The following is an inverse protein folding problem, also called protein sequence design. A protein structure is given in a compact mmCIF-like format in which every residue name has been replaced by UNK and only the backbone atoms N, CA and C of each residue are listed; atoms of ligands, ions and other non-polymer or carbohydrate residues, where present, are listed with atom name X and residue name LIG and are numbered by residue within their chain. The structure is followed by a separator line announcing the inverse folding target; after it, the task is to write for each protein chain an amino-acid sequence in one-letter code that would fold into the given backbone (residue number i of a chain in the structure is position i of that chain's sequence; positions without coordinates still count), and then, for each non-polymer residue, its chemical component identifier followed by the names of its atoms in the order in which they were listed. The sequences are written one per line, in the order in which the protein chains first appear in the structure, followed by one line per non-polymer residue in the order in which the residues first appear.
data_IF_509708927795
#
_entry.id   IF_509708927795
#
_cell.length_a   1.000
_cell.length_b   1.000
_cell.length_c   1.000
_cell.angle_alpha   90.00
_cell.angle_beta   90.00
_cell.angle_gamma   90.00
#
_symmetry.space_group_name_H-M   'P 1'
#
loop_
_entity.id
_entity.type
_entity.pdbx_description
1 polymer ?
#
# COMPACT_ATOMS: atom_id res chain seq x y z
N UNK A 1 42.06 7.60 21.91
CA UNK A 1 41.26 8.57 20.88
C UNK A 1 41.46 9.87 21.11
N UNK A 2 41.82 10.64 20.63
CA UNK A 2 41.83 12.53 20.57
C UNK A 2 39.83 12.50 20.73
N UNK A 3 39.69 13.83 21.15
CA UNK A 3 38.44 14.14 21.43
C UNK A 3 37.81 14.62 20.43
N UNK A 4 38.84 15.06 19.01
CA UNK A 4 38.62 15.39 17.53
C UNK A 4 38.04 14.26 17.07
N UNK A 5 38.52 13.25 17.14
CA UNK A 5 37.92 11.71 16.53
C UNK A 5 36.46 11.71 17.15
N UNK A 6 36.48 11.45 18.19
CA UNK A 6 35.01 11.39 19.46
C UNK A 6 33.99 12.47 18.69
N UNK A 7 34.90 13.13 18.47
CA UNK A 7 33.29 14.49 17.83
C UNK A 7 33.12 14.09 15.89
N UNK A 8 34.23 13.64 15.44
CA UNK A 8 33.90 13.46 14.20
C UNK A 8 32.89 12.43 14.13
N UNK A 9 33.34 11.35 14.90
CA UNK A 9 32.34 10.24 14.43
C UNK A 9 31.31 10.20 15.03
N UNK A 10 30.87 11.09 15.87
CA UNK A 10 29.35 11.86 16.60
C UNK A 10 28.97 12.71 15.80
N UNK A 11 29.52 13.48 14.88
CA UNK A 11 28.57 14.37 13.77
C UNK A 11 28.42 13.27 13.06
N UNK A 12 29.14 12.17 12.42
CA UNK A 12 28.46 10.92 11.57
C UNK A 12 27.87 10.44 11.80
N UNK A 13 27.83 9.74 12.96
CA UNK A 13 26.53 9.19 13.49
C UNK A 13 25.46 9.92 13.28
N UNK A 14 25.17 11.17 13.99
CA UNK A 14 24.54 12.11 14.13
C UNK A 14 23.43 12.39 12.76
N UNK A 15 24.54 12.45 11.69
CA UNK A 15 24.33 12.86 10.37
C UNK A 15 23.52 11.86 9.65
N UNK A 16 23.94 10.46 9.41
CA UNK A 16 23.68 9.24 8.56
C UNK A 16 22.22 8.64 9.73
N UNK A 17 22.05 9.01 10.69
CA UNK A 17 20.84 8.89 11.55
C UNK A 17 19.85 10.07 10.71
N UNK A 18 20.18 11.26 10.85
CA UNK A 18 19.45 12.08 10.30
C UNK A 18 18.75 12.08 8.61
N UNK A 19 19.91 11.30 7.92
CA UNK A 19 19.85 11.37 6.60
C UNK A 19 19.67 10.05 6.36
N UNK A 20 19.20 8.79 6.68
CA UNK A 20 18.62 7.86 6.67
C UNK A 20 17.10 7.58 7.03
N UNK A 21 16.70 8.52 8.14
CA UNK A 21 15.47 8.10 8.76
C UNK A 21 14.14 8.63 7.82
N UNK A 22 13.78 7.49 6.35
CA UNK A 22 12.94 8.32 5.97
C UNK A 22 11.38 8.44 7.06
N UNK A 23 10.66 9.48 7.06
CA UNK A 23 10.24 10.01 8.40
C UNK A 23 8.79 9.67 7.63
N UNK A 24 8.59 10.02 6.37
CA UNK A 24 6.92 9.56 6.33
C UNK A 24 7.36 8.55 5.34
N UNK A 25 6.31 7.51 4.98
CA UNK A 25 6.28 5.75 4.39
C UNK A 25 4.96 5.85 3.50
N UNK A 26 4.69 5.46 2.68
CA UNK A 26 3.42 5.59 2.32
C UNK A 26 3.04 4.12 1.46
N UNK A 27 1.82 3.82 1.94
CA UNK A 27 1.50 1.75 1.85
C UNK A 27 0.55 2.29 0.82
N UNK A 28 0.70 1.40 -0.58
CA UNK A 28 -0.13 1.48 -1.29
C UNK A 28 -0.35 0.43 -1.96
N UNK A 29 -1.28 -0.53 -1.45
CA UNK A 29 -1.59 -2.13 -1.69
C UNK A 29 -2.52 -2.38 -2.48
N UNK A 30 -2.53 -3.23 -3.51
CA UNK A 30 -3.77 -3.75 -4.43
C UNK A 30 -4.93 -3.69 -3.25
N UNK A 31 -6.34 -3.37 -3.80
CA UNK A 31 -7.78 -3.58 -3.49
C UNK A 31 -7.94 -4.35 -2.51
N UNK A 32 -7.36 -5.45 -2.31
CA UNK A 32 -7.69 -6.67 -1.67
C UNK A 32 -7.91 -6.74 -0.22
N UNK A 33 -8.84 -7.63 0.41
CA UNK A 33 -8.64 -8.09 1.81
C UNK A 33 -7.35 -8.46 2.20
N UNK A 34 -6.80 -9.42 1.51
CA UNK A 34 -5.71 -10.01 2.14
C UNK A 34 -4.18 -9.13 1.71
N UNK A 35 -4.07 -8.09 0.97
CA UNK A 35 -3.38 -7.02 0.76
C UNK A 35 -3.56 -6.18 1.74
N UNK A 36 -4.39 -5.45 2.14
CA UNK A 36 -4.63 -4.56 2.91
C UNK A 36 -4.17 -5.04 4.71
N UNK A 37 -4.34 -5.69 4.25
CA UNK A 37 -4.22 -7.02 5.65
C UNK A 37 -2.62 -6.94 6.21
N UNK A 38 -1.94 -7.61 4.96
CA UNK A 38 -0.48 -7.99 5.04
C UNK A 38 0.52 -6.68 5.33
N UNK A 39 -0.13 -5.54 4.77
CA UNK A 39 0.60 -4.33 4.31
C UNK A 39 -0.06 -3.87 5.34
N UNK A 40 -1.01 -3.67 6.01
CA UNK A 40 -1.48 -2.81 7.74
C UNK A 40 -0.19 -3.53 8.62
N UNK A 41 0.40 -5.16 8.90
CA UNK A 41 0.91 -5.62 9.06
C UNK A 41 2.47 -4.88 9.41
N UNK A 42 2.53 -4.81 7.97
CA UNK A 42 4.30 -3.97 7.71
C UNK A 42 4.37 -2.66 8.33
N UNK A 43 3.29 -2.08 7.84
CA UNK A 43 3.14 -0.44 8.21
C UNK A 43 3.27 -0.11 9.53
N UNK A 44 2.39 -1.29 10.59
CA UNK A 44 2.40 -1.08 11.99
C UNK A 44 4.04 -1.40 12.56
N UNK A 45 4.79 -2.18 12.25
CA UNK A 45 5.67 -2.66 12.68
C UNK A 45 6.95 -1.62 12.17
N UNK A 46 7.01 -1.05 10.60
CA UNK A 46 6.89 0.65 10.86
C UNK A 46 6.93 1.75 11.70
N UNK A 47 5.86 2.00 11.86
CA UNK A 47 5.38 3.06 12.84
C UNK A 47 5.55 2.45 13.88
N UNK A 48 5.70 1.37 14.70
CA UNK A 48 6.72 1.17 15.87
C UNK A 48 7.77 1.55 16.33
N UNK A 49 8.47 1.67 14.64
CA UNK A 49 10.04 2.50 14.69
C UNK A 49 10.20 3.66 14.88
N UNK A 50 8.90 4.38 15.00
CA UNK A 50 9.11 5.68 14.93
C UNK A 50 8.69 6.14 13.61
N UNK A 51 7.96 5.44 12.49
CA UNK A 51 7.82 6.37 11.02
C UNK A 51 6.41 6.89 11.39
N UNK A 52 6.04 7.76 10.72
CA UNK A 52 5.35 8.16 10.13
C UNK A 52 4.09 7.41 9.02
N UNK A 53 3.40 6.80 9.20
CA UNK A 53 3.41 6.09 8.39
C UNK A 53 1.54 5.83 7.82
N UNK A 54 1.51 5.86 6.78
CA UNK A 54 0.58 5.98 5.82
C UNK A 54 -0.04 4.59 5.26
N UNK A 55 -1.37 4.30 4.89
CA UNK A 55 -1.91 3.24 4.18
C UNK A 55 -2.86 3.57 3.78
N UNK A 56 -3.01 3.75 2.48
CA UNK A 56 -3.73 3.86 1.40
C UNK A 56 -4.89 2.71 0.96
N UNK A 57 -6.86 3.15 1.30
CA UNK A 57 -7.33 2.34 1.86
C UNK A 57 -8.58 2.16 0.79
N UNK A 58 -8.68 1.25 0.02
CA UNK A 58 -10.22 1.25 -0.57
C UNK A 58 -11.38 1.48 0.73
N UNK A 59 -12.58 2.85 0.46
CA UNK A 59 -13.47 3.19 1.59
C UNK A 59 -14.30 2.00 1.78
N UNK A 60 -14.36 1.00 0.76
CA UNK A 60 -15.07 -0.30 0.80
C UNK A 60 -15.11 -1.11 1.59
N UNK A 61 -12.91 -1.33 2.08
CA UNK A 61 -12.55 -1.95 2.66
C UNK A 61 -12.59 -1.33 4.41
N UNK A 62 -12.60 -0.26 3.83
CA UNK A 62 -12.47 0.72 5.86
C UNK A 62 -13.64 0.52 6.43
N UNK A 63 -14.68 0.58 6.08
CA UNK A 63 -16.09 0.29 6.39
C UNK A 63 -16.06 -1.12 7.07
N UNK A 64 -15.20 -2.09 6.56
CA UNK A 64 -15.33 -3.64 7.30
C UNK A 64 -14.22 -3.49 8.24
N UNK A 65 -13.97 -2.96 8.59
CA UNK A 65 -12.81 -2.48 10.30
C UNK A 65 -11.83 -3.60 10.14
N UNK A 66 -10.97 -3.31 9.14
CA UNK A 66 -10.00 -4.66 8.96
C UNK A 66 -8.58 -4.15 9.73
N UNK A 67 -8.59 -2.60 9.70
CA UNK A 67 -7.40 -1.99 10.59
C UNK A 67 -7.68 -1.05 11.43
N UNK A 68 -8.59 -1.56 12.32
CA UNK A 68 -8.88 -0.07 13.15
C UNK A 68 -8.25 -0.03 14.11
N UNK A 69 -7.58 -1.21 14.50
CA UNK A 69 -6.95 -1.31 15.69
C UNK A 69 -5.40 -0.53 15.65
N UNK A 70 -4.96 -0.65 14.35
CA UNK A 70 -3.20 -0.38 14.33
C UNK A 70 -2.96 1.20 14.49
N UNK A 71 -1.85 1.38 15.30
CA UNK A 71 -1.39 2.89 15.02
C UNK A 71 -0.48 3.24 13.76
N UNK A 72 -1.41 2.94 12.86
CA UNK A 72 -1.24 3.42 11.54
C UNK A 72 -2.03 4.37 10.99
N UNK A 73 -1.75 5.35 10.39
CA UNK A 73 -2.90 6.64 9.50
C UNK A 73 -3.65 5.83 8.49
N UNK A 74 -4.92 6.18 7.93
CA UNK A 74 -5.26 5.78 6.75
C UNK A 74 -6.04 6.59 6.04
N UNK A 75 -5.14 6.38 4.85
CA UNK A 75 -5.73 7.31 3.51
C UNK A 75 -6.85 6.77 2.98
N UNK A 76 -7.94 6.88 3.01
CA UNK A 76 -9.08 6.52 2.07
C UNK A 76 -9.51 6.84 0.57
N UNK A 77 -9.71 5.93 -0.01
CA UNK A 77 -10.07 6.39 -1.33
C UNK A 77 -11.33 5.58 -2.31
N UNK A 78 -11.71 6.19 -3.34
CA UNK A 78 -12.99 5.22 -4.02
C UNK A 78 -13.90 4.81 -3.68
N UNK A 79 -14.64 5.65 -2.86
CA UNK A 79 -16.11 6.15 -2.17
C UNK A 79 -16.89 5.56 -3.99
N UNK A 80 -16.77 6.56 -4.87
CA UNK A 80 -17.10 6.30 -6.13
C UNK A 80 -16.94 4.98 -7.18
N UNK A 81 -15.87 4.55 -6.76
CA UNK A 81 -15.40 3.48 -7.36
C UNK A 81 -15.92 1.79 -6.65
N UNK A 82 -17.15 2.18 -5.48
CA UNK A 82 -17.91 0.66 -4.91
C UNK A 82 -16.80 0.04 -4.54
N UNK A 83 -17.03 -1.13 -4.21
CA UNK A 83 -16.49 -2.30 -4.46
C UNK A 83 -15.21 -3.17 -5.03
N UNK A 84 -14.21 -2.96 -4.89
CA UNK A 84 -13.39 -2.83 -6.44
C UNK A 84 -12.72 -4.41 -6.09
N UNK A 85 -12.93 -5.01 -4.81
CA UNK A 85 -12.45 -6.23 -4.71
C UNK A 85 -13.14 -7.05 -5.63
N UNK A 86 -14.70 -6.75 -5.20
CA UNK A 86 -15.92 -7.84 -5.75
C UNK A 86 -15.95 -7.74 -7.60
N UNK A 87 -15.61 -6.32 -7.47
CA UNK A 87 -15.15 -6.12 -8.98
C UNK A 87 -14.09 -7.14 -9.55
N UNK A 88 -12.83 -7.39 -9.09
CA UNK A 88 -12.06 -8.15 -9.57
C UNK A 88 -12.04 -9.00 -9.38
N UNK A 89 -12.64 -10.03 -8.87
CA UNK A 89 -13.32 -11.15 -8.54
C UNK A 89 -14.13 -11.45 -9.31
N UNK A 90 -15.16 -10.73 -9.85
CA UNK A 90 -16.25 -10.89 -10.68
C UNK A 90 -15.88 -10.80 -12.41
N UNK A 91 -15.11 -9.76 -12.41
CA UNK A 91 -14.17 -9.64 -13.65
C UNK A 91 -13.27 -10.83 -14.13
N UNK A 92 -12.35 -11.06 -13.42
CA UNK A 92 -11.30 -12.72 -13.14
C UNK A 92 -12.22 -13.98 -13.40
N UNK A 93 -13.12 -14.16 -12.56
CA UNK A 93 -13.87 -15.52 -12.76
C UNK A 93 -13.09 -16.45 -11.63
N UNK A 94 -11.90 -15.78 -10.86
CA UNK A 94 -11.26 -16.71 -10.69
C UNK A 94 -11.75 -17.45 -9.54
N UNK A 95 -12.80 -16.97 -8.72
CA UNK A 95 -13.48 -18.02 -7.67
C UNK A 95 -14.62 -18.28 -8.60
N UNK A 96 -14.85 -18.43 -8.94
CA UNK A 96 -16.33 -19.36 -10.31
C UNK A 96 -15.25 -20.44 -10.44
N UNK A 97 -14.32 -20.32 -10.72
CA UNK A 97 -13.05 -21.33 -11.95
C UNK A 97 -12.68 -21.95 -10.56
N UNK A 98 -11.94 -21.83 -9.53
CA UNK A 98 -11.68 -22.45 -8.64
C UNK A 98 -12.41 -23.30 -7.93
N UNK A 99 -13.66 -22.71 -8.20
CA UNK A 99 -14.80 -24.02 -6.84
C UNK A 99 -15.50 -24.90 -8.36
N UNK A 100 -15.12 -24.21 -9.26
CA UNK A 100 -15.63 -25.93 -10.44
C UNK A 100 -14.17 -26.25 -10.85
N UNK A 101 -13.51 -26.36 -10.32
CA UNK A 101 -12.07 -27.32 -9.82
C UNK A 101 -11.81 -27.52 -11.92
N UNK A 102 -12.32 -26.30 -12.36
CA UNK A 102 -11.08 -25.99 -13.67
C UNK A 102 -9.87 -25.27 -13.58
N UNK A 103 -9.33 -26.23 -14.60
CA UNK A 103 -7.68 -26.28 -14.51
C UNK A 103 -7.02 -24.27 -15.15
N UNK A 104 -6.91 -23.99 -14.09
CA UNK A 104 -6.10 -22.32 -14.29
C UNK A 104 -5.47 -22.43 -15.88
N UNK A 105 -6.11 -21.38 -16.85
CA UNK A 105 -5.56 -20.84 -17.74
C UNK A 105 -4.76 -20.04 -17.65
N UNK A 106 -3.45 -20.39 -17.01
CA UNK A 106 -2.72 -19.37 -16.31
C UNK A 106 -2.27 -18.00 -16.97
N UNK A 107 -1.88 -18.03 -18.34
CA UNK A 107 -1.54 -17.08 -19.43
C UNK A 107 -2.66 -16.43 -19.77
N UNK A 108 -3.71 -16.69 -19.70
CA UNK A 108 -5.06 -16.11 -20.10
C UNK A 108 -5.52 -14.97 -18.93
N UNK A 109 -5.85 -16.26 -17.58
CA UNK A 109 -6.37 -15.27 -16.31
C UNK A 109 -5.27 -14.25 -15.75
N UNK A 110 -4.20 -14.55 -16.08
CA UNK A 110 -3.11 -13.60 -16.00
C UNK A 110 -3.78 -12.40 -16.96
N UNK A 111 -3.38 -12.00 -17.64
CA UNK A 111 -4.01 -11.15 -18.83
C UNK A 111 -5.67 -10.90 -18.59
N UNK A 112 -6.34 -11.18 -18.20
CA UNK A 112 -7.79 -10.52 -17.76
C UNK A 112 -7.16 -10.03 -16.11
N UNK A 113 -6.79 -10.36 -15.58
CA UNK A 113 -6.47 -9.95 -14.00
C UNK A 113 -5.75 -8.35 -14.84
N UNK A 114 -4.58 -8.51 -15.07
CA UNK A 114 -4.00 -7.28 -15.35
C UNK A 114 -4.66 -6.42 -16.26
N UNK A 115 -5.47 -6.58 -16.81
CA UNK A 115 -6.51 -5.86 -17.76
C UNK A 115 -7.46 -5.07 -17.17
N UNK A 116 -7.77 -5.72 -16.15
CA UNK A 116 -9.04 -5.33 -15.11
C UNK A 116 -8.18 -4.42 -14.28
N UNK A 117 -6.96 -4.72 -13.44
CA UNK A 117 -6.20 -3.98 -12.85
C UNK A 117 -5.61 -2.76 -13.46
N UNK A 118 -5.54 -2.78 -14.29
CA UNK A 118 -5.05 -1.76 -15.29
C UNK A 118 -6.01 -0.75 -15.19
N UNK A 119 -7.19 -0.89 -15.59
CA UNK A 119 -8.53 0.06 -15.21
C UNK A 119 -8.95 0.41 -14.01
N UNK A 120 -8.73 -0.44 -13.22
CA UNK A 120 -9.02 0.29 -11.68
C UNK A 120 -7.94 1.24 -11.27
N UNK A 121 -6.68 1.16 -11.75
CA UNK A 121 -5.30 1.73 -11.38
C UNK A 121 -5.41 3.01 -12.16
N UNK A 122 -6.05 2.81 -13.25
CA UNK A 122 -6.34 4.55 -13.90
C UNK A 122 -7.62 5.17 -13.78
N UNK A 123 -8.73 4.57 -13.16
CA UNK A 123 -9.87 5.29 -12.33
C UNK A 123 -9.19 5.61 -11.22
N UNK A 124 -8.30 5.16 -10.15
CA UNK A 124 -8.01 5.39 -8.63
C UNK A 124 -7.07 6.86 -9.32
N UNK A 125 -6.13 6.56 -10.05
CA UNK A 125 -5.41 7.76 -10.66
C UNK A 125 -5.92 9.06 -11.11
N UNK A 126 -7.50 8.72 -12.13
CA UNK A 126 -8.10 9.78 -12.17
C UNK A 126 -8.55 10.77 -11.14
N UNK A 127 -8.95 9.97 -9.92
CA UNK A 127 -9.43 10.74 -8.74
C UNK A 127 -8.17 11.74 -8.05
N UNK A 128 -8.26 12.89 -8.60
CA UNK A 128 -7.41 14.52 -8.27
C UNK A 128 -7.48 14.65 -6.92
N UNK A 129 -8.18 14.51 -6.11
CA UNK A 129 -8.41 14.52 -4.47
C UNK A 129 -7.41 13.21 -3.99
N UNK A 130 -7.66 12.30 -4.35
CA UNK A 130 -7.09 11.25 -3.86
C UNK A 130 -5.43 11.35 -4.06
N UNK A 131 -5.13 11.49 -5.54
CA UNK A 131 -3.83 12.08 -5.76
C UNK A 131 -3.14 13.16 -5.31
N UNK A 132 -4.23 14.34 -4.76
CA UNK A 132 -3.32 15.74 -4.49
C UNK A 132 -3.06 15.10 -2.67
N UNK A 133 -4.48 14.70 -2.11
CA UNK A 133 -3.99 13.97 -0.94
C UNK A 133 -2.80 13.34 -0.86
N UNK A 134 -2.34 11.89 -1.62
CA UNK A 134 -1.24 11.38 -1.59
C UNK A 134 0.36 12.43 -1.95
N UNK A 135 0.44 13.28 -2.67
CA UNK A 135 1.56 14.36 -2.81
C UNK A 135 1.67 15.11 -2.01
N UNK A 136 0.67 15.51 -1.22
CA UNK A 136 0.33 16.06 -0.10
C UNK A 136 1.09 15.47 1.05
N UNK A 137 1.10 14.50 1.11
CA UNK A 137 2.33 13.64 2.18
C UNK A 137 3.46 13.62 2.44
N UNK A 138 4.01 14.14 1.10
CA UNK A 138 5.49 13.96 0.62
C UNK A 138 5.78 13.43 1.45
N UNK A 139 5.83 11.85 0.64
CA UNK A 139 6.14 10.77 1.16
C UNK A 139 8.50 10.19 0.95
N UNK A 140 8.71 10.10 2.21
CA UNK A 140 10.19 10.03 2.21
C UNK A 140 10.51 8.43 0.90
N UNK A 141 9.10 7.04 0.80
CA UNK A 141 9.50 6.18 0.98
C UNK A 141 7.70 5.30 0.39
N UNK A 142 7.90 5.23 -0.80
CA UNK A 142 6.63 4.58 -1.28
C UNK A 142 7.04 2.94 -1.20
N UNK A 143 6.47 2.42 -0.54
CA UNK A 143 5.64 0.89 -0.73
C UNK A 143 4.58 0.25 -1.70
N UNK A 144 4.92 0.15 -2.50
CA UNK A 144 4.01 -0.46 -4.16
C UNK A 144 4.35 -1.73 -3.81
N UNK A 145 3.28 -2.78 -4.38
CA UNK A 145 3.57 -4.10 -4.67
C UNK A 145 2.81 -4.00 -6.42
N UNK A 146 3.85 -5.27 -7.10
CA UNK A 146 3.81 -5.29 -8.26
C UNK A 146 2.83 -6.61 -8.22
N UNK A 147 1.51 -5.98 -8.67
CA UNK A 147 1.05 -7.59 -9.35
C UNK A 147 1.41 -7.84 -10.99
N UNK A 148 1.72 -9.11 -11.02
CA UNK A 148 1.89 -9.53 -12.37
C UNK A 148 0.55 -9.62 -13.55
#
# INVERSE_FOLDING_TARGET
MDYKSLLSITVIIVTVIKTTNAKTVVFYPPPLTSYIIYHANVAEALASFGHDVWLCVPQSLVKKGLVKDKSIKILEYGEHLGDLEKKIYKSSRVLDRFWAGEASQEIYDMYRAGTEYGKIAIAILSDKNFVDNVRNLKADLFVLESIP
#
